data_IF_844622413561
#
_entry.id   IF_844622413561
#
_cell.length_a   1.000
_cell.length_b   1.000
_cell.length_c   1.000
_cell.angle_alpha   90.00
_cell.angle_beta   90.00
_cell.angle_gamma   90.00
#
_symmetry.space_group_name_H-M   'P 1'
#
loop_
_entity.id
_entity.type
_entity.pdbx_description
1 polymer ?
#
# COMPACT_ATOMS: atom_id res chain seq x y z
N UNK A 1 -19.56 16.28 11.93
CA UNK A 1 -18.73 16.14 11.46
C UNK A 1 -18.27 14.87 10.90
N UNK A 2 -18.60 14.38 9.29
CA UNK A 2 -17.62 12.92 9.03
C UNK A 2 -15.98 13.43 8.95
N UNK A 3 -15.54 12.59 10.06
CA UNK A 3 -13.54 12.85 10.42
C UNK A 3 -13.20 12.56 9.44
N UNK A 4 -13.31 11.90 8.01
CA UNK A 4 -12.16 11.49 7.46
C UNK A 4 -12.46 11.86 6.07
N UNK A 5 -11.20 12.61 5.75
CA UNK A 5 -11.24 13.43 4.78
C UNK A 5 -11.45 12.79 3.07
N UNK A 6 -11.43 11.35 3.28
CA UNK A 6 -11.92 10.44 1.86
C UNK A 6 -12.80 9.76 2.62
N UNK A 7 -13.71 9.69 3.68
CA UNK A 7 -14.44 8.81 3.76
C UNK A 7 -14.16 7.27 4.64
N UNK A 8 -12.38 6.97 4.26
CA UNK A 8 -11.49 5.93 4.88
C UNK A 8 -10.81 6.33 6.17
N UNK A 9 -11.00 5.59 7.26
CA UNK A 9 -10.56 5.37 8.52
C UNK A 9 -9.15 5.24 8.41
N UNK A 10 -8.58 6.48 8.94
CA UNK A 10 -6.78 6.06 8.87
C UNK A 10 -6.28 4.95 9.90
N UNK A 11 -4.55 4.04 9.59
CA UNK A 11 -4.70 3.45 10.48
C UNK A 11 -4.87 3.85 11.70
N UNK A 12 -5.00 2.56 12.88
CA UNK A 12 -4.89 3.34 13.97
C UNK A 12 -3.76 3.11 14.80
N UNK A 13 -2.81 2.36 14.26
CA UNK A 13 -1.68 2.03 14.74
C UNK A 13 -0.18 2.05 13.39
N UNK A 14 1.02 1.65 13.82
CA UNK A 14 2.05 1.35 13.08
C UNK A 14 2.00 0.35 12.60
N UNK A 15 1.82 -0.90 13.62
CA UNK A 15 1.60 -2.07 12.93
C UNK A 15 0.32 -2.38 11.62
N UNK A 16 -0.71 -2.03 11.97
CA UNK A 16 -1.94 -2.20 11.11
C UNK A 16 -1.35 -1.33 9.88
N UNK A 17 -0.49 -0.31 9.53
CA UNK A 17 -0.09 0.23 8.71
C UNK A 17 1.19 -0.23 8.21
N UNK A 18 1.46 -0.91 8.47
CA UNK A 18 3.10 -1.83 7.86
C UNK A 18 2.08 -3.37 7.67
N UNK A 19 1.36 -3.66 8.03
CA UNK A 19 0.68 -4.84 8.27
C UNK A 19 -0.16 -4.53 6.29
N UNK A 20 -1.16 -3.47 6.00
CA UNK A 20 -1.73 -3.20 5.42
C UNK A 20 -0.89 -2.59 4.12
N UNK A 21 0.32 -2.06 4.48
CA UNK A 21 1.54 -1.80 3.21
C UNK A 21 2.23 -3.34 2.61
N UNK A 22 2.28 -4.25 3.49
CA UNK A 22 3.18 -5.33 3.16
C UNK A 22 2.13 -5.76 2.34
N UNK A 23 0.78 -5.99 2.48
CA UNK A 23 -0.45 -6.71 1.49
C UNK A 23 -0.33 -6.03 0.33
N UNK A 24 -0.39 -4.68 -0.15
CA UNK A 24 0.03 -3.81 -1.32
C UNK A 24 1.45 -4.61 -1.66
N UNK A 25 1.94 -4.89 -1.25
CA UNK A 25 3.31 -5.08 -1.73
C UNK A 25 2.90 -6.98 -2.25
N UNK A 26 2.54 -7.25 -1.04
CA UNK A 26 2.22 -8.94 -1.86
C UNK A 26 1.37 -8.72 -3.19
N UNK A 27 -0.09 -8.13 -2.77
CA UNK A 27 -1.06 -8.15 -4.03
C UNK A 27 -0.15 -7.54 -4.94
N UNK A 28 0.91 -6.83 -4.94
CA UNK A 28 1.58 -5.84 -6.20
C UNK A 28 2.92 -6.80 -6.95
N UNK A 29 3.11 -7.74 -6.19
CA UNK A 29 4.00 -8.91 -6.42
C UNK A 29 2.89 -10.35 -7.30
N UNK A 30 1.63 -10.30 -6.52
CA UNK A 30 1.12 -11.95 -7.22
C UNK A 30 0.71 -10.63 -8.72
N UNK A 31 0.78 -9.87 -8.96
CA UNK A 31 -0.21 -8.78 -10.33
C UNK A 31 1.01 -8.99 -11.63
N UNK A 32 2.34 -8.90 -10.68
CA UNK A 32 3.08 -8.84 -11.20
C UNK A 32 3.37 -10.35 -11.71
N UNK A 33 3.38 -11.07 -11.26
CA UNK A 33 3.67 -12.85 -11.48
C UNK A 33 2.15 -13.23 -12.13
N UNK A 34 1.47 -12.52 -12.39
CA UNK A 34 0.17 -13.09 -13.01
C UNK A 34 0.14 -13.93 -14.38
N UNK A 35 1.05 -13.33 -15.20
CA UNK A 35 1.19 -13.19 -16.94
C UNK A 35 0.35 -12.76 -17.43
N UNK A 36 -0.82 -11.87 -16.92
CA UNK A 36 -1.78 -10.37 -17.18
C UNK A 36 -1.24 -9.58 -17.44
N UNK A 37 -0.77 -9.01 -18.93
CA UNK A 37 -0.27 -8.08 -19.45
C UNK A 37 -1.29 -7.14 -18.75
N UNK A 38 -2.28 -6.60 -18.79
CA UNK A 38 -3.01 -5.50 -18.70
C UNK A 38 -3.38 -5.64 -16.92
N UNK A 39 -3.20 -6.54 -15.89
CA UNK A 39 -2.71 -6.56 -14.78
C UNK A 39 -1.13 -5.77 -14.46
N UNK A 40 -0.37 -6.53 -15.22
CA UNK A 40 0.84 -5.66 -14.87
C UNK A 40 1.11 -4.04 -15.57
N UNK A 41 0.26 -3.79 -16.55
CA UNK A 41 0.18 -2.45 -17.03
C UNK A 41 -0.08 -1.61 -16.36
N UNK A 42 -1.55 -1.90 -15.50
CA UNK A 42 -2.53 -1.45 -14.73
C UNK A 42 -1.60 -0.88 -13.68
N UNK A 43 -0.65 -2.01 -12.58
CA UNK A 43 -0.29 -1.59 -11.01
C UNK A 43 1.02 -1.21 -11.57
N UNK A 44 1.77 -1.32 -12.57
CA UNK A 44 2.86 -0.45 -12.89
C UNK A 44 2.73 1.27 -13.33
N UNK A 45 1.07 1.55 -14.01
CA UNK A 45 1.19 2.80 -13.70
C UNK A 45 0.85 3.68 -12.38
N UNK A 46 -0.65 2.64 -11.82
CA UNK A 46 -1.20 2.91 -10.48
C UNK A 46 -0.19 2.74 -8.99
N UNK A 47 0.43 1.75 -8.90
CA UNK A 47 1.19 1.24 -7.74
C UNK A 47 2.80 1.38 -7.63
N UNK A 48 3.02 1.35 -8.78
CA UNK A 48 4.48 1.18 -8.70
C UNK A 48 4.98 2.29 -8.66
N UNK A 49 4.61 3.71 -8.55
CA UNK A 49 5.29 4.71 -8.76
C UNK A 49 5.67 5.48 -7.28
N UNK A 50 4.16 5.03 -6.53
CA UNK A 50 4.59 4.62 -5.36
C UNK A 50 5.36 4.33 -4.13
N UNK A 51 5.04 2.78 -4.52
CA UNK A 51 5.46 1.55 -3.93
C UNK A 51 7.10 1.74 -3.85
N UNK A 52 8.08 2.16 -5.11
CA UNK A 52 9.14 2.07 -5.31
C UNK A 52 9.79 3.64 -4.31
N UNK A 53 9.40 4.30 -3.81
CA UNK A 53 9.45 5.32 -2.30
C UNK A 53 9.39 5.00 -1.17
N UNK A 54 9.02 3.79 -1.08
CA UNK A 54 8.78 3.00 0.33
C UNK A 54 10.46 2.27 0.72
N UNK A 55 10.59 2.90 1.71
CA UNK A 55 12.06 2.41 1.89
C UNK A 55 12.09 1.52 2.77
N UNK A 56 12.81 0.38 3.57
CA UNK A 56 12.65 -0.13 4.50
C UNK A 56 14.26 0.76 5.86
N UNK A 57 13.91 0.52 7.08
CA UNK A 57 15.23 0.31 8.09
C UNK A 57 16.05 -0.68 8.17
N UNK A 58 16.86 -0.58 8.81
CA UNK A 58 17.66 -1.65 9.07
C UNK A 58 17.54 -2.72 9.54
N UNK A 59 16.53 -2.58 10.48
CA UNK A 59 15.47 -3.48 10.90
C UNK A 59 14.61 -4.50 10.44
N UNK A 60 14.61 -4.06 8.88
CA UNK A 60 13.88 -4.88 7.74
C UNK A 60 12.26 -3.85 8.56
N UNK A 61 11.89 -3.21 8.49
CA UNK A 61 10.61 -2.35 8.81
C UNK A 61 10.44 -1.56 7.90
N UNK A 62 8.87 -1.21 7.76
CA UNK A 62 9.00 -0.30 6.90
C UNK A 62 9.31 1.33 7.19
N UNK A 63 9.93 2.34 6.67
CA UNK A 63 9.98 3.77 7.14
C UNK A 63 8.92 4.66 6.43
N UNK A 64 8.46 5.14 7.65
CA UNK A 64 6.64 5.16 7.14
C UNK A 64 7.11 7.28 6.83
N UNK A 65 8.43 7.89 7.12
CA UNK A 65 8.99 8.61 6.47
C UNK A 65 8.86 8.71 4.85
N UNK A 66 8.59 7.71 4.26
CA UNK A 66 8.77 7.07 2.70
C UNK A 66 7.60 7.08 2.25
N UNK A 67 6.74 7.20 3.27
CA UNK A 67 4.98 6.36 2.52
C UNK A 67 4.22 7.50 2.30
N UNK A 68 4.17 7.77 0.65
CA UNK A 68 3.19 8.73 0.17
C UNK A 68 2.02 8.57 0.87
N UNK A 69 1.03 9.72 0.61
CA UNK A 69 -0.31 9.54 0.73
C UNK A 69 -1.06 8.02 0.10
N UNK A 70 -0.60 8.36 -1.73
CA UNK A 70 -1.59 7.83 -2.22
C UNK A 70 -1.37 6.10 -1.79
N UNK A 71 -0.09 5.88 -1.94
CA UNK A 71 -0.03 4.35 -1.22
C UNK A 71 -0.19 3.60 0.19
N UNK A 72 -0.63 4.41 1.02
CA UNK A 72 -0.86 4.84 2.22
C UNK A 72 -2.65 4.86 2.07
N UNK A 73 -3.38 5.49 1.28
CA UNK A 73 -4.71 5.38 0.67
C UNK A 73 -5.22 3.82 0.19
N UNK A 74 -4.27 3.96 -0.60
CA UNK A 74 -4.65 1.91 -1.45
C UNK A 74 -4.15 0.85 -0.14
N UNK A 75 -3.20 0.68 0.72
CA UNK A 75 -2.70 0.14 1.37
C UNK A 75 -4.56 0.23 2.47
N UNK A 76 -4.91 1.31 2.88
CA UNK A 76 -6.47 1.25 3.54
C UNK A 76 -7.75 1.04 2.95
N UNK A 77 -7.33 1.05 1.60
CA UNK A 77 -8.60 0.48 0.48
C UNK A 77 -9.00 -0.86 1.14
N UNK A 78 -7.73 -1.55 1.21
CA UNK A 78 -8.17 -3.14 0.92
C UNK A 78 -8.32 -3.30 2.38
N UNK A 79 -10.09 -3.47 2.03
CA UNK A 79 -10.27 -3.97 3.26
C UNK A 79 -9.90 -5.39 3.56
N UNK A 80 -9.17 -5.68 4.38
CA UNK A 80 -8.50 -7.13 4.86
C UNK A 80 -9.20 -7.64 5.92
N UNK A 81 -10.11 -6.82 6.52
CA UNK A 81 -11.31 -7.60 7.14
C UNK A 81 -12.40 -8.67 6.13
N UNK A 82 -11.87 -9.65 6.52
CA UNK A 82 -12.92 -10.63 5.98
C UNK A 82 -14.15 -10.22 6.07
#
# INVERSE_FOLDING_TARGET
MNSKKYGMPPPMNRTEMEHNLNLVIEDFNNKIDSGNEGLIQNVMWATYPHLKEVKKTPNFRINLLTVNERIRLQANMQKWMK
#
